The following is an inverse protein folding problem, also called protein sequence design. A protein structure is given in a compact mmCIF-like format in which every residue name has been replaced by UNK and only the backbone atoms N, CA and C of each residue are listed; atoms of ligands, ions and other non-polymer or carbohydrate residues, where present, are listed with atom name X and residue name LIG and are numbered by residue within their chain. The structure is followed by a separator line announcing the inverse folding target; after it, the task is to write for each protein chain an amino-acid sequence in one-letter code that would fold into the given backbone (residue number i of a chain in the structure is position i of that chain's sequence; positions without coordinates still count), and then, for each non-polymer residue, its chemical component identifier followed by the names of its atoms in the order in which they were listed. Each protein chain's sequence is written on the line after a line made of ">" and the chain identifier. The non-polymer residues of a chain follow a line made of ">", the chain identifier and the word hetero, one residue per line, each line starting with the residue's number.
data_IF_909281323204
#
_entry.id   IF_909281323204
#
_cell.length_a   1.000
_cell.length_b   1.000
_cell.length_c   1.000
_cell.angle_alpha   90.00
_cell.angle_beta   90.00
_cell.angle_gamma   90.00
#
_symmetry.space_group_name_H-M   'P 1'
#
loop_
_entity.id
_entity.type
_entity.pdbx_description
1 polymer ?
#
# COMPACT_ATOMS: atom_id res chain seq x y z
N UNK A 1 -7.10 -29.30 -18.27
CA UNK A 1 -8.41 -28.34 -18.30
C UNK A 1 -9.19 -28.46 -17.48
N UNK A 2 -8.82 -28.08 -15.84
CA UNK A 2 -9.87 -27.59 -14.88
C UNK A 2 -9.36 -26.45 -13.89
N UNK A 3 -9.25 -24.94 -14.19
CA UNK A 3 -8.94 -24.03 -13.28
C UNK A 3 -10.82 -24.00 -12.72
N UNK A 4 -10.66 -24.41 -11.29
CA UNK A 4 -12.02 -23.80 -10.68
C UNK A 4 -10.96 -23.53 -8.90
N UNK A 5 -10.99 -22.22 -8.95
CA UNK A 5 -10.83 -21.72 -7.87
C UNK A 5 -11.48 -20.46 -7.83
N UNK A 6 -12.93 -20.35 -8.27
CA UNK A 6 -13.12 -18.93 -7.47
C UNK A 6 -12.75 -18.26 -6.36
N UNK A 7 -11.70 -17.71 -6.30
CA UNK A 7 -11.15 -16.81 -5.63
C UNK A 7 -12.40 -15.61 -4.88
N UNK A 8 -13.03 -16.02 -4.07
CA UNK A 8 -13.97 -15.10 -3.34
C UNK A 8 -13.05 -13.77 -3.55
N UNK A 9 -13.94 -12.58 -4.14
CA UNK A 9 -12.94 -11.36 -4.23
C UNK A 9 -12.68 -11.25 -2.67
N UNK A 10 -11.24 -10.65 -2.47
CA UNK A 10 -11.24 -10.58 -0.85
C UNK A 10 -11.61 -9.33 -0.59
N UNK A 11 -12.42 -9.43 0.46
CA UNK A 11 -13.21 -8.23 1.18
C UNK A 11 -11.68 -6.68 1.39
N UNK A 12 -12.30 -5.50 0.82
CA UNK A 12 -11.10 -4.54 0.99
C UNK A 12 -11.18 -4.11 2.44
N UNK A 13 -9.88 -4.59 3.03
CA UNK A 13 -9.79 -4.10 4.39
C UNK A 13 -10.08 -2.49 5.01
N UNK A 14 -10.54 -2.37 6.03
CA UNK A 14 -11.38 -1.89 6.77
C UNK A 14 -10.21 -0.83 7.12
N UNK A 15 -10.32 0.51 7.95
CA UNK A 15 -9.89 1.52 8.79
C UNK A 15 -9.24 0.91 10.09
N UNK A 16 -10.12 0.09 10.45
CA UNK A 16 -10.11 -0.48 11.77
C UNK A 16 -8.35 -1.34 11.62
N UNK A 17 -8.74 -2.21 10.61
CA UNK A 17 -7.38 -3.18 10.30
C UNK A 17 -6.17 -2.18 10.27
N UNK A 18 -5.97 -1.42 9.17
CA UNK A 18 -5.45 -0.42 9.39
C UNK A 18 -4.80 0.32 10.46
N UNK A 19 -5.40 0.37 11.30
CA UNK A 19 -5.17 1.53 12.89
C UNK A 19 -4.57 0.03 13.84
N UNK A 20 -5.17 -1.38 13.87
CA UNK A 20 -4.71 -2.33 14.32
C UNK A 20 -2.82 -2.66 14.03
N UNK A 21 -3.22 -2.55 12.95
CA UNK A 21 -1.65 -2.63 12.23
C UNK A 21 -0.32 -2.00 12.30
N UNK A 22 -0.67 -0.63 12.26
CA UNK A 22 -0.70 0.35 12.90
C UNK A 22 0.24 0.43 14.64
N UNK A 23 -0.79 -0.17 15.17
CA UNK A 23 -0.64 0.03 16.24
C UNK A 23 -0.14 -0.98 17.14
N UNK A 24 0.18 -2.49 16.00
CA UNK A 24 0.91 -3.42 16.68
C UNK A 24 2.08 -3.69 16.07
N UNK A 25 2.25 -2.80 15.00
CA UNK A 25 3.98 -3.35 14.26
C UNK A 25 4.74 -1.79 13.94
N UNK A 26 4.03 -0.65 13.92
CA UNK A 26 4.68 1.21 14.05
C UNK A 26 3.92 1.86 14.97
N UNK A 27 3.83 1.53 16.37
CA UNK A 27 2.88 1.90 17.84
C UNK A 27 3.69 3.44 17.42
N UNK A 28 4.44 4.03 16.80
CA UNK A 28 4.56 5.70 16.78
C UNK A 28 3.91 6.78 15.49
N UNK A 29 3.27 5.75 15.10
CA UNK A 29 2.12 5.91 13.86
C UNK A 29 0.97 5.48 14.25
N UNK A 30 0.64 4.67 15.31
CA UNK A 30 -0.27 3.83 15.59
C UNK A 30 -1.99 5.14 16.43
N UNK A 31 -1.24 6.34 16.41
CA UNK A 31 -2.69 7.19 16.78
C UNK A 31 -2.76 8.08 15.77
N UNK A 32 -1.73 8.06 14.58
CA UNK A 32 -2.16 8.83 13.61
C UNK A 32 -3.62 8.99 12.53
N UNK A 33 -4.36 9.53 12.20
CA UNK A 33 -5.92 9.12 11.27
C UNK A 33 -5.60 8.75 10.19
N UNK A 34 -5.83 7.84 10.30
CA UNK A 34 -6.38 6.71 8.94
C UNK A 34 -7.73 7.17 7.86
N UNK A 35 -7.14 7.19 6.36
CA UNK A 35 -7.84 7.84 5.48
C UNK A 35 -7.95 6.78 4.14
N UNK A 36 -9.34 6.47 3.93
CA UNK A 36 -9.74 5.57 2.56
C UNK A 36 -8.60 6.90 1.19
N UNK A 37 -8.31 6.55 0.16
CA UNK A 37 -8.21 7.57 -0.60
C UNK A 37 -9.31 6.50 -2.06
N UNK A 38 -9.72 7.94 -2.28
CA UNK A 38 -10.99 7.35 -3.33
C UNK A 38 -10.47 6.66 -5.02
N UNK A 39 -9.36 6.47 -4.75
CA UNK A 39 -8.77 5.46 -5.82
C UNK A 39 -8.13 4.36 -5.32
N UNK A 40 -8.07 3.32 -5.25
CA UNK A 40 -7.40 2.04 -4.74
C UNK A 40 -7.11 1.43 -5.96
N UNK A 41 -5.20 1.36 -5.79
CA UNK A 41 -4.22 1.10 -6.98
C UNK A 41 -5.04 -0.65 -7.05
N UNK A 42 -4.22 -1.22 -8.49
CA UNK A 42 -4.52 -2.76 -8.76
C UNK A 42 -4.17 -3.84 -8.45
N UNK A 43 -2.61 -3.46 -6.93
CA UNK A 43 -1.62 -4.19 -6.74
C UNK A 43 -2.14 -4.17 -5.07
N UNK A 44 -2.15 -3.04 -4.69
CA UNK A 44 -2.77 -2.79 -3.02
C UNK A 44 -3.61 -1.86 -2.82
N UNK A 45 -3.94 -2.39 -1.88
CA UNK A 45 -5.27 -0.87 -1.62
C UNK A 45 -4.51 0.01 -0.24
N UNK A 46 -4.60 0.88 -0.60
CA UNK A 46 -3.34 1.90 0.00
C UNK A 46 -4.39 2.70 0.81
N UNK A 47 -4.31 2.72 2.21
CA UNK A 47 -4.72 4.57 2.82
C UNK A 47 -3.57 5.70 3.52
N UNK A 48 -4.32 6.24 3.42
CA UNK A 48 -3.41 7.81 3.68
C UNK A 48 -3.09 7.53 5.46
N UNK A 49 -1.94 7.82 5.93
CA UNK A 49 -1.63 7.74 7.68
C UNK A 49 -1.55 9.08 7.97
N UNK A 50 -1.78 9.81 8.50
CA UNK A 50 -1.62 11.51 8.70
C UNK A 50 -1.68 12.11 7.34
N UNK A 51 -0.94 12.68 7.64
CA UNK A 51 -0.93 13.68 5.90
C UNK A 51 0.41 13.70 5.27
N UNK A 52 1.63 13.15 5.70
CA UNK A 52 2.94 12.34 5.41
C UNK A 52 2.64 11.55 4.42
N UNK A 53 2.34 10.19 4.75
CA UNK A 53 2.33 8.95 4.86
C UNK A 53 1.09 8.23 4.32
N UNK A 54 1.33 7.18 3.59
CA UNK A 54 0.38 5.95 3.07
C UNK A 54 0.79 4.49 3.81
N UNK A 55 -0.21 3.84 3.66
CA UNK A 55 0.06 2.63 4.48
C UNK A 55 -0.26 2.04 2.75
N UNK A 56 0.39 0.55 2.30
CA UNK A 56 0.53 -0.48 0.97
C UNK A 56 0.04 -1.55 1.71
N UNK A 57 -1.26 -2.13 1.10
CA UNK A 57 -1.89 -3.92 2.09
C UNK A 57 -2.08 -4.04 0.30
N UNK A 58 -0.98 -5.35 -0.07
CA UNK A 58 -0.93 -5.91 -1.27
C UNK A 58 -2.63 -6.50 -1.50
N UNK A 59 -2.86 -6.89 -2.30
CA UNK A 59 -4.28 -7.45 -2.56
C UNK A 59 -4.26 -9.27 -2.68
N UNK A 60 -3.45 -9.36 -3.07
CA UNK A 60 -3.18 -11.37 -3.57
C UNK A 60 -1.79 -11.11 -3.05
N UNK A 61 -1.41 -12.78 -2.98
CA UNK A 61 -0.09 -13.22 -2.59
C UNK A 61 1.02 -12.65 -4.15
N UNK A 62 0.56 -12.85 -5.33
CA UNK A 62 1.19 -12.73 -6.39
C UNK A 62 1.79 -11.04 -6.19
N UNK A 63 1.22 -10.12 -5.67
CA UNK A 63 1.64 -8.98 -5.17
C UNK A 63 2.84 -8.55 -3.82
N UNK A 64 2.79 -9.75 -3.38
CA UNK A 64 3.94 -9.35 -2.43
C UNK A 64 5.04 -9.58 -2.60
N UNK A 65 5.47 -10.63 -3.81
CA UNK A 65 6.85 -10.36 -5.01
C UNK A 65 7.43 -8.85 -4.87
N UNK A 66 6.17 -8.02 -5.59
CA UNK A 66 6.34 -6.66 -5.65
C UNK A 66 6.69 -5.75 -4.80
N UNK A 67 5.70 -5.64 -3.88
CA UNK A 67 6.26 -5.72 -2.83
C UNK A 67 7.67 -5.62 -1.83
N UNK A 68 7.97 -6.83 -2.38
CA UNK A 68 9.29 -6.96 -1.55
C UNK A 68 10.22 -6.15 -2.23
N UNK A 69 10.30 -6.63 -3.60
CA UNK A 69 11.28 -5.69 -4.35
C UNK A 69 11.05 -3.98 -4.28
N UNK A 70 9.99 -3.20 -4.32
CA UNK A 70 9.91 -1.82 -3.88
C UNK A 70 10.91 -1.75 -3.02
N UNK A 71 10.58 -2.50 -1.33
CA UNK A 71 10.85 -2.40 -0.51
C UNK A 71 12.96 -2.26 -0.49
N UNK A 72 13.50 -3.69 -1.36
CA UNK A 72 14.63 -3.99 -1.41
C UNK A 72 15.26 -2.68 -2.07
N UNK A 73 14.45 -2.26 -3.28
CA UNK A 73 15.35 -1.22 -4.46
C UNK A 73 15.11 0.35 -4.22
N UNK A 74 13.71 0.55 -3.93
CA UNK A 74 13.68 1.84 -3.73
C UNK A 74 14.19 2.46 -3.32
N UNK A 75 15.29 2.48 -1.95
CA UNK A 75 15.94 3.43 -0.98
C UNK A 75 16.99 3.39 -1.54
N UNK A 76 17.33 2.43 -2.58
CA UNK A 76 18.23 2.46 -3.31
C UNK A 76 18.78 3.35 -4.35
N UNK A 77 17.50 3.15 -4.84
CA UNK A 77 17.45 4.14 -6.43
C UNK A 77 16.74 5.71 -6.21
N UNK A 78 16.00 5.74 -4.75
CA UNK A 78 15.45 7.42 -4.22
C UNK A 78 16.90 8.49 -4.85
N UNK A 79 17.86 8.21 -4.31
CA UNK A 79 19.41 9.24 -4.28
C UNK A 79 19.50 9.39 -5.51
N UNK A 80 19.50 8.31 -6.88
CA UNK A 80 19.67 8.54 -8.26
C UNK A 80 18.36 9.39 -9.25
N UNK A 81 17.17 9.07 -8.63
CA UNK A 81 15.93 9.17 -9.24
C UNK A 81 15.91 11.36 -9.82
N UNK A 82 15.37 12.21 -10.70
CA UNK A 82 15.67 13.25 -11.08
C UNK A 82 14.30 13.91 -10.38
N UNK A 83 13.39 13.34 -9.90
CA UNK A 83 11.62 13.20 -9.25
C UNK A 83 11.82 13.08 -8.33
N UNK A 84 10.79 12.98 -7.60
CA UNK A 84 10.60 12.94 -6.02
C UNK A 84 9.52 11.20 -6.30
N UNK A 85 10.16 10.64 -5.26
CA UNK A 85 9.19 8.98 -5.27
C UNK A 85 9.19 8.55 -3.79
N UNK A 86 8.32 7.51 -3.37
CA UNK A 86 8.03 7.34 -2.16
C UNK A 86 9.28 6.98 -1.12
N UNK A 87 9.40 7.39 0.01
CA UNK A 87 10.20 6.68 0.78
C UNK A 87 9.92 5.44 1.58
N UNK A 88 11.00 4.20 1.88
CA UNK A 88 9.93 3.24 2.62
C UNK A 88 10.18 3.41 4.15
N UNK A 89 9.50 3.75 4.94
CA UNK A 89 9.35 4.13 6.16
C UNK A 89 9.32 2.87 7.26
N UNK A 90 8.43 2.20 6.87
CA UNK A 90 8.29 0.92 7.97
C UNK A 90 7.77 -0.52 6.53
N UNK A 91 8.09 -1.61 7.05
CA UNK A 91 7.58 -2.97 6.60
C UNK A 91 7.10 -3.32 7.51
N UNK A 92 6.13 -4.00 7.66
CA UNK A 92 4.98 -5.12 8.64
C UNK A 92 5.22 -6.54 8.18
N UNK A 93 4.97 -7.16 9.01
CA UNK A 93 5.05 -8.81 8.51
C UNK A 93 3.47 -9.28 9.09
N UNK A 94 3.03 -10.43 8.25
CA UNK A 94 1.93 -11.05 8.23
C UNK A 94 1.08 -11.03 9.81
N UNK A 95 -0.39 -10.50 10.22
CA UNK A 95 -0.71 -11.19 11.13
C UNK A 95 -2.32 -11.53 11.36
N UNK A 96 -2.47 -11.78 12.69
CA UNK A 96 -4.42 -11.80 12.62
C UNK A 96 -5.09 -10.80 11.66
N UNK A 97 -4.55 -9.95 11.83
CA UNK A 97 -5.23 -8.52 11.14
C UNK A 97 -5.20 -8.58 9.56
N UNK A 98 -3.68 -8.94 9.73
CA UNK A 98 -4.23 -9.09 8.10
C UNK A 98 -2.99 -10.06 7.46
N UNK A 99 -2.73 -11.26 6.67
CA UNK A 99 -2.30 -11.93 6.23
C UNK A 99 -0.80 -12.08 5.39
N UNK A 100 -0.85 -10.69 4.85
CA UNK A 100 0.40 -10.71 4.00
C UNK A 100 1.19 -9.08 4.50
N UNK A 101 2.47 -9.63 4.13
CA UNK A 101 3.30 -8.18 4.52
C UNK A 101 2.72 -7.14 4.00
N UNK A 102 3.10 -6.10 4.63
CA UNK A 102 2.60 -4.35 3.86
C UNK A 102 3.82 -3.39 4.09
N UNK A 103 3.73 -2.11 3.54
CA UNK A 103 4.64 -1.18 3.97
C UNK A 103 4.11 0.07 4.22
N UNK A 104 4.70 0.91 4.62
CA UNK A 104 4.27 2.18 4.81
C UNK A 104 5.16 2.91 3.97
N UNK A 105 4.92 3.75 3.60
CA UNK A 105 5.76 4.46 2.64
C UNK A 105 5.27 6.45 2.90
N UNK A 106 6.64 7.04 2.05
CA UNK A 106 6.28 8.75 2.16
C UNK A 106 5.07 8.89 1.23
N UNK A 107 4.33 9.80 1.28
CA UNK A 107 3.07 10.51 0.69
C UNK A 107 3.81 11.19 -0.59
N UNK A 108 4.48 10.97 -1.84
CA UNK A 108 4.70 11.45 -2.99
C UNK A 108 3.42 12.90 -3.33
N UNK A 109 2.98 14.00 -2.75
CA UNK A 109 1.64 14.84 -3.42
C UNK A 109 1.92 15.09 -4.89
N UNK A 110 0.91 15.05 -5.16
CA UNK A 110 0.52 15.01 -6.82
C UNK A 110 -0.85 14.76 -7.47
N UNK A 111 -1.48 15.20 -8.68
CA UNK A 111 -2.71 14.95 -9.10
C UNK A 111 -2.09 13.87 -10.09
N UNK A 112 -3.16 13.26 -10.29
CA UNK A 112 -2.98 12.15 -11.29
C UNK A 112 -2.85 13.29 -12.66
N UNK A 113 -1.85 12.41 -13.97
CA UNK A 113 -1.80 13.64 -15.53
C UNK A 113 -2.98 13.79 -16.04
N UNK A 114 -4.51 13.74 -15.30
CA UNK A 114 -5.80 14.41 -15.99
C UNK A 114 -6.01 12.79 -16.70
N UNK A 115 -7.71 12.67 -16.58
CA UNK A 115 -8.56 11.44 -17.49
C UNK A 115 -7.89 11.59 -19.07
N UNK A 116 -7.91 10.21 -19.74
CA UNK A 116 -7.37 9.65 -21.06
C UNK A 116 -9.18 10.15 -21.27
N UNK A 117 -9.32 11.40 -21.69
CA UNK A 117 -10.17 11.67 -22.64
C UNK A 117 -10.39 10.29 -24.00
N UNK A 118 -11.06 9.06 -23.48
CA UNK A 118 -11.06 7.93 -24.54
C UNK A 118 -11.77 8.77 -25.99
N UNK A 119 -10.30 9.29 -26.57
CA UNK A 119 -10.92 9.27 -28.15
C UNK A 119 -11.81 8.25 -28.62
N UNK A 120 -13.49 8.31 -28.83
CA UNK A 120 -14.08 7.04 -29.56
C UNK A 120 -14.01 7.08 -30.93
#
# INVERSE_FOLDING_TARGET
>A
MSRSSGGAAEAVPDLGIVTRLLREQAPHLGDLPVREIGVSGSSNWVFRVGDALAIRLPRSDDYVADLASEVRWLPGLAPHLPVPVPDVVAVGRPSDAFPRPWSIVSWVPGESPLGLDVVQ
#
